data_IF_446504968737
#
_entry.id   IF_446504968737
#
_cell.length_a   1.000
_cell.length_b   1.000
_cell.length_c   1.000
_cell.angle_alpha   90.00
_cell.angle_beta   90.00
_cell.angle_gamma   90.00
#
_symmetry.space_group_name_H-M   'P 1'
#
loop_
_entity.id
_entity.type
_entity.pdbx_description
1 polymer ?
#
# COMPACT_ATOMS: atom_id res chain seq x y z
N UNK A 1 18.62 57.90 15.89
CA UNK A 1 18.13 57.75 14.70
C UNK A 1 19.06 56.69 14.51
N UNK A 2 18.62 55.06 15.27
CA UNK A 2 19.72 53.69 14.93
C UNK A 2 18.41 52.26 14.96
N UNK A 3 17.93 52.01 13.62
CA UNK A 3 17.31 50.60 13.46
C UNK A 3 18.16 50.61 12.01
N UNK A 4 19.15 50.25 11.63
CA UNK A 4 19.64 49.17 10.12
C UNK A 4 20.48 47.85 11.04
N UNK A 5 20.51 47.21 12.31
CA UNK A 5 21.05 46.03 12.77
C UNK A 5 20.17 45.20 12.91
N UNK A 6 18.85 45.64 13.93
CA UNK A 6 18.04 44.89 14.31
C UNK A 6 17.58 43.94 13.11
N UNK A 7 16.55 44.86 12.27
CA UNK A 7 15.87 43.96 11.15
C UNK A 7 16.58 42.76 10.38
N UNK A 8 18.10 43.30 10.02
CA UNK A 8 19.04 42.38 9.59
C UNK A 8 19.19 41.47 10.23
N UNK A 9 19.54 41.61 11.38
CA UNK A 9 19.63 40.38 12.44
C UNK A 9 18.65 39.03 12.26
N UNK A 10 16.94 40.19 12.48
CA UNK A 10 16.13 39.19 12.18
C UNK A 10 15.98 38.60 10.80
N UNK A 11 15.96 39.09 10.17
CA UNK A 11 15.91 39.02 8.77
C UNK A 11 17.04 37.36 8.28
N UNK A 12 17.95 37.73 8.75
CA UNK A 12 19.07 36.82 9.06
C UNK A 12 18.42 35.50 9.82
N UNK A 13 17.87 35.58 11.09
CA UNK A 13 17.18 34.75 11.98
C UNK A 13 16.28 34.00 10.95
N UNK A 14 15.31 34.86 10.42
CA UNK A 14 14.03 34.08 9.42
C UNK A 14 14.50 33.27 8.64
N UNK A 15 15.53 33.58 8.17
CA UNK A 15 15.91 33.17 6.68
C UNK A 15 16.40 31.76 7.44
N UNK A 16 17.40 31.53 8.07
CA UNK A 16 18.19 30.61 8.87
C UNK A 16 17.25 29.63 9.18
N UNK A 17 16.20 29.98 10.07
CA UNK A 17 14.84 29.33 11.08
C UNK A 17 14.09 28.50 9.60
N UNK A 18 13.56 29.30 8.55
CA UNK A 18 12.96 29.03 7.40
C UNK A 18 14.13 27.50 6.55
N UNK A 19 14.98 27.72 5.96
CA UNK A 19 16.37 27.05 5.90
C UNK A 19 16.34 25.97 7.23
N UNK A 20 16.32 25.85 8.66
CA UNK A 20 16.40 24.67 9.19
C UNK A 20 15.09 24.06 9.21
N UNK A 21 13.86 24.63 8.71
CA UNK A 21 12.46 23.60 8.79
C UNK A 21 12.77 23.28 7.74
N UNK A 22 13.20 23.66 6.25
CA UNK A 22 13.36 22.93 4.87
C UNK A 22 14.10 22.02 5.18
N UNK A 23 15.45 22.11 5.66
CA UNK A 23 16.15 21.07 6.21
C UNK A 23 16.12 19.66 6.88
N UNK A 24 15.09 20.17 7.94
CA UNK A 24 14.20 19.26 8.94
C UNK A 24 13.20 17.95 7.84
N UNK A 25 12.50 19.08 7.42
CA UNK A 25 11.23 18.20 6.41
C UNK A 25 12.23 17.67 5.10
N UNK A 26 13.26 17.86 4.41
CA UNK A 26 14.02 17.65 3.56
C UNK A 26 14.47 16.13 4.45
N UNK A 27 15.22 16.02 5.30
CA UNK A 27 15.99 15.22 6.66
C UNK A 27 14.51 13.81 6.76
N UNK A 28 13.47 14.21 7.23
CA UNK A 28 12.06 13.90 7.61
C UNK A 28 11.45 12.95 6.41
N UNK A 29 11.71 13.54 4.76
CA UNK A 29 10.87 12.90 3.82
C UNK A 29 10.29 11.52 3.96
N UNK A 30 11.38 10.56 4.06
CA UNK A 30 10.43 9.53 4.10
C UNK A 30 9.82 9.17 5.58
N UNK A 31 9.61 9.90 6.58
CA UNK A 31 8.94 9.59 7.69
C UNK A 31 7.73 10.67 7.50
N UNK A 32 7.42 11.12 6.86
CA UNK A 32 6.52 12.33 5.98
C UNK A 32 5.75 11.46 5.71
N UNK A 33 5.47 10.65 4.71
CA UNK A 33 5.17 10.04 4.16
C UNK A 33 4.19 8.94 5.17
N UNK A 34 4.45 8.00 5.87
CA UNK A 34 3.75 7.18 7.15
C UNK A 34 2.51 8.59 7.97
N UNK A 35 3.64 9.14 8.05
CA UNK A 35 2.69 10.32 9.19
C UNK A 35 1.74 10.96 8.11
N UNK A 36 2.07 11.49 7.37
CA UNK A 36 0.80 11.73 6.36
C UNK A 36 -0.47 10.52 6.35
N UNK A 37 -0.13 9.65 6.28
CA UNK A 37 -0.86 8.32 5.96
C UNK A 37 -1.80 8.72 7.42
N UNK A 38 -1.36 8.16 8.56
CA UNK A 38 -1.62 8.08 9.68
C UNK A 38 -2.62 9.43 10.09
N UNK A 39 -2.27 10.50 9.35
CA UNK A 39 -3.08 11.88 9.69
C UNK A 39 -4.34 12.07 9.08
N UNK A 40 -4.15 11.37 7.99
CA UNK A 40 -5.31 10.80 7.15
C UNK A 40 -6.18 10.06 7.51
N UNK A 41 -5.77 9.39 7.85
CA UNK A 41 -6.44 7.94 9.06
C UNK A 41 -7.10 8.37 10.10
N UNK A 42 -6.51 8.74 10.65
CA UNK A 42 -7.06 9.87 12.04
C UNK A 42 -8.22 10.57 11.60
N UNK A 43 -8.03 11.72 10.56
CA UNK A 43 -9.29 12.37 10.04
C UNK A 43 -10.42 11.58 9.80
N UNK A 44 -10.55 10.52 9.22
CA UNK A 44 -11.40 9.87 8.59
C UNK A 44 -11.93 9.05 9.87
N UNK A 45 -11.17 8.20 11.23
CA UNK A 45 -11.47 7.91 11.90
C UNK A 45 -12.67 8.45 13.64
N UNK A 46 -12.10 9.98 13.38
CA UNK A 46 -12.77 11.28 14.02
C UNK A 46 -13.65 10.73 14.28
N UNK A 47 -14.92 10.77 13.34
CA UNK A 47 -15.84 10.87 13.79
C UNK A 47 -16.48 9.12 14.09
N UNK A 48 -15.95 8.74 14.09
CA UNK A 48 -16.23 7.24 14.80
C UNK A 48 -15.98 7.50 16.15
N UNK A 49 -14.69 8.01 16.96
CA UNK A 49 -14.26 8.53 18.21
C UNK A 49 -15.20 9.63 18.47
N UNK A 50 -15.79 10.74 17.55
CA UNK A 50 -16.58 11.48 18.86
C UNK A 50 -18.00 10.89 18.95
N UNK A 51 -18.60 9.76 18.12
CA UNK A 51 -19.75 9.68 18.00
C UNK A 51 -19.73 8.80 19.49
N UNK A 52 -18.84 7.89 19.79
CA UNK A 52 -18.14 7.43 21.05
C UNK A 52 -18.07 8.05 22.05
N UNK A 53 -17.36 9.26 21.91
CA UNK A 53 -17.33 10.41 22.91
C UNK A 53 -18.73 10.87 23.19
N UNK A 54 -19.63 11.42 22.41
CA UNK A 54 -21.10 11.81 22.31
C UNK A 54 -22.11 10.26 23.39
N UNK A 55 -21.65 9.26 23.64
CA UNK A 55 -22.15 8.24 24.39
C UNK A 55 -21.34 8.21 26.29
N UNK A 56 -20.38 9.79 26.26
CA UNK A 56 -19.91 9.56 27.38
C UNK A 56 -18.66 8.52 27.96
N UNK A 57 -17.87 8.28 26.62
CA UNK A 57 -16.76 7.36 26.41
C UNK A 57 -15.43 8.46 26.46
N UNK A 58 -15.04 8.42 27.62
CA UNK A 58 -13.27 9.16 27.61
C UNK A 58 -12.73 9.18 26.47
N UNK A 59 -12.49 10.14 25.58
CA UNK A 59 -11.43 10.37 24.34
C UNK A 59 -10.33 9.58 24.08
N UNK A 60 -9.30 9.31 25.35
CA UNK A 60 -8.55 8.31 25.03
C UNK A 60 -9.19 6.64 24.99
N UNK A 61 -9.63 6.42 25.48
CA UNK A 61 -10.81 4.86 25.62
C UNK A 61 -11.35 4.83 23.97
N UNK A 62 -12.01 5.83 23.63
CA UNK A 62 -12.64 5.60 22.49
C UNK A 62 -11.57 5.41 21.10
N UNK A 63 -10.20 6.68 21.29
CA UNK A 63 -9.50 6.23 20.47
C UNK A 63 -9.06 4.91 20.30
N UNK A 64 -8.72 4.06 21.69
CA UNK A 64 -8.19 2.96 21.63
C UNK A 64 -8.65 1.55 21.14
N UNK A 65 -10.31 2.21 21.25
CA UNK A 65 -10.85 1.08 20.67
C UNK A 65 -11.31 1.18 19.34
N UNK A 66 -11.39 2.59 18.83
CA UNK A 66 -11.68 3.05 17.21
C UNK A 66 -10.21 1.67 16.82
N UNK A 67 -8.82 2.13 17.15
CA UNK A 67 -7.40 1.65 16.52
C UNK A 67 -7.50 0.50 16.79
N UNK A 68 -7.99 -0.46 17.87
CA UNK A 68 -7.87 -2.13 18.12
C UNK A 68 -9.25 -2.66 17.00
N UNK A 69 -10.49 -1.91 16.74
CA UNK A 69 -11.11 -2.18 15.78
C UNK A 69 -10.76 -2.27 14.24
N UNK A 70 -10.54 -1.68 14.17
CA UNK A 70 -9.49 -1.23 12.70
C UNK A 70 -8.47 -2.14 12.75
N UNK A 71 -7.36 -2.68 13.46
CA UNK A 71 -6.67 -3.32 13.03
C UNK A 71 -7.72 -4.84 13.06
N UNK A 72 -8.48 -5.22 14.29
CA UNK A 72 -9.11 -6.22 13.95
C UNK A 72 -9.45 -6.82 12.80
N UNK A 73 -10.23 -5.35 12.01
CA UNK A 73 -11.15 -5.41 10.19
C UNK A 73 -9.83 -5.72 9.50
N UNK A 74 -8.55 -4.89 9.45
CA UNK A 74 -7.63 -5.22 8.99
C UNK A 74 -7.05 -6.62 9.23
N UNK A 75 -6.88 -7.11 10.18
CA UNK A 75 -6.52 -9.09 10.37
C UNK A 75 -7.39 -9.86 9.99
N UNK A 76 -8.89 -9.69 10.10
CA UNK A 76 -9.63 -10.35 9.64
C UNK A 76 -9.88 -10.69 8.29
N UNK A 77 -9.85 -9.19 7.01
CA UNK A 77 -9.51 -9.24 6.40
C UNK A 77 -8.43 -9.51 5.46
N UNK A 78 -6.74 -10.05 6.39
CA UNK A 78 -5.78 -10.36 5.76
C UNK A 78 -6.29 -11.93 5.41
N UNK A 79 -6.92 -12.12 6.95
CA UNK A 79 -7.33 -13.78 7.18
C UNK A 79 -7.92 -14.55 6.33
N UNK A 80 -9.02 -13.82 5.41
CA UNK A 80 -10.00 -14.04 4.55
C UNK A 80 -9.43 -14.22 2.89
N UNK A 81 -8.69 -12.69 2.35
CA UNK A 81 -8.07 -12.45 1.31
C UNK A 81 -7.14 -13.46 0.93
N UNK A 82 -6.11 -13.57 1.95
CA UNK A 82 -5.02 -14.11 2.09
C UNK A 82 -5.06 -15.75 1.28
N UNK A 83 -6.18 -16.59 2.30
CA UNK A 83 -6.83 -18.08 1.84
C UNK A 83 -7.14 -18.31 0.20
N UNK A 84 -8.31 -16.79 0.01
CA UNK A 84 -9.08 -17.04 -1.07
C UNK A 84 -7.99 -16.81 -2.28
N UNK A 85 -7.20 -15.87 -2.26
CA UNK A 85 -5.68 -15.99 -3.44
C UNK A 85 -4.81 -16.46 -3.21
N UNK A 86 -4.51 -17.57 -2.18
CA UNK A 86 -4.17 -18.17 -2.22
C UNK A 86 -4.60 -19.99 -3.27
N UNK A 87 -6.02 -19.85 -2.89
CA UNK A 87 -6.76 -21.04 -3.58
C UNK A 87 -6.89 -20.34 -4.91
N UNK A 88 -7.43 -19.63 -5.22
CA UNK A 88 -7.15 -19.25 -6.55
C UNK A 88 -5.75 -19.24 -7.10
N UNK A 89 -4.73 -18.76 -6.74
CA UNK A 89 -3.75 -18.86 -7.40
C UNK A 89 -2.95 -20.49 -7.87
N UNK A 90 -3.28 -21.01 -6.65
CA UNK A 90 -2.92 -22.77 -6.76
C UNK A 90 -4.38 -23.11 -8.09
N UNK A 91 -5.25 -23.03 -7.71
CA UNK A 91 -6.14 -23.71 -8.63
C UNK A 91 -5.98 -22.86 -10.29
N UNK A 92 -5.33 -22.35 -10.33
CA UNK A 92 -4.53 -21.33 -11.75
C UNK A 92 -3.76 -22.32 -11.94
N UNK A 93 -2.38 -22.10 -11.58
CA UNK A 93 -1.61 -22.89 -11.38
C UNK A 93 -2.18 -24.83 -11.97
N UNK A 94 -3.08 -25.12 -11.13
CA UNK A 94 -3.12 -26.78 -11.72
C UNK A 94 -4.01 -26.55 -13.04
N UNK A 95 -4.59 -25.21 -13.53
CA UNK A 95 -5.13 -25.59 -14.71
C UNK A 95 -3.98 -24.83 -15.72
N UNK A 96 -3.13 -24.81 -15.63
CA UNK A 96 -2.18 -24.51 -16.51
C UNK A 96 -1.69 -25.09 -17.52
N UNK A 97 -1.65 -26.64 -17.02
CA UNK A 97 -1.51 -28.09 -18.08
C UNK A 97 -2.76 -28.07 -19.05
N UNK A 98 -3.68 -28.04 -18.72
CA UNK A 98 -5.13 -28.12 -19.19
C UNK A 98 -5.29 -26.74 -20.57
N UNK A 99 -4.56 -25.66 -19.80
CA UNK A 99 -4.37 -24.23 -21.04
C UNK A 99 -3.35 -24.57 -21.91
N UNK A 100 -2.19 -25.51 -21.49
CA UNK A 100 -1.07 -25.72 -22.38
C UNK A 100 -1.58 -27.17 -23.47
N UNK A 101 -2.24 -27.52 -22.82
CA UNK A 101 -2.39 -28.78 -24.03
C UNK A 101 -3.79 -28.18 -24.90
N UNK A 102 -4.83 -27.44 -24.75
CA UNK A 102 -5.66 -26.66 -24.98
C UNK A 102 -4.94 -25.70 -26.36
N UNK A 103 -3.72 -25.06 -25.52
CA UNK A 103 -3.01 -24.31 -26.55
C UNK A 103 -1.95 -24.96 -27.61
N UNK A 104 -1.29 -25.77 -27.13
CA UNK A 104 -0.97 -27.02 -27.85
C UNK A 104 -1.86 -27.64 -29.06
N UNK A 105 -3.12 -27.98 -28.99
CA UNK A 105 -4.09 -28.67 -29.89
C UNK A 105 -4.78 -27.38 -30.80
N UNK A 106 -4.70 -26.08 -30.84
CA UNK A 106 -5.41 -25.40 -31.42
C UNK A 106 -4.63 -24.85 -31.91
N UNK A 107 -3.27 -24.19 -31.44
CA UNK A 107 -2.19 -22.98 -31.79
C UNK A 107 -0.90 -23.66 -32.34
N UNK A 108 -0.44 -25.06 -31.88
CA UNK A 108 0.42 -25.62 -32.43
C UNK A 108 0.21 -25.69 -34.31
N UNK A 109 -0.78 -26.45 -34.53
CA UNK A 109 -0.81 -26.70 -35.78
C UNK A 109 -0.78 -25.43 -37.01
N UNK A 110 -1.35 -24.18 -36.01
CA UNK A 110 -1.58 -23.07 -37.13
C UNK A 110 0.00 -22.25 -36.91
N UNK A 111 0.74 -22.76 -35.90
CA UNK A 111 2.00 -22.30 -35.87
C UNK A 111 2.63 -23.21 -36.96
N UNK A 112 2.18 -24.21 -36.99
CA UNK A 112 3.32 -25.26 -37.54
C UNK A 112 2.68 -24.90 -39.07
N UNK A 113 2.02 -25.02 -39.25
CA UNK A 113 1.64 -24.44 -40.62
C UNK A 113 1.64 -22.89 -41.69
N UNK A 114 2.28 -21.90 -40.43
CA UNK A 114 2.36 -21.10 -41.06
C UNK A 114 4.30 -20.72 -41.07
N UNK A 115 4.94 -21.23 -40.14
CA UNK A 115 5.97 -20.56 -39.62
C UNK A 115 6.68 -22.20 -39.55
N UNK A 116 6.51 -23.23 -39.87
CA UNK A 116 7.49 -24.52 -40.10
C UNK A 116 7.80 -24.68 -38.79
N UNK A 117 7.93 -24.13 -37.32
CA UNK A 117 8.56 -24.67 -36.47
C UNK A 117 7.31 -25.71 -35.72
N UNK A 118 8.38 -27.01 -34.99
CA UNK A 118 7.78 -27.96 -34.47
C UNK A 118 8.08 -27.36 -32.77
N UNK A 119 6.91 -26.52 -32.75
CA UNK A 119 6.45 -26.00 -30.93
C UNK A 119 6.10 -26.75 -30.07
N UNK A 120 6.42 -28.42 -29.79
CA UNK A 120 5.67 -28.98 -29.09
C UNK A 120 5.95 -28.50 -27.62
N UNK A 121 4.94 -28.06 -26.66
CA UNK A 121 5.38 -27.53 -25.79
C UNK A 121 4.92 -28.50 -24.80
N UNK A 122 6.41 -29.47 -24.24
CA UNK A 122 6.27 -30.23 -23.54
C UNK A 122 5.62 -30.29 -22.10
N UNK A 123 4.15 -29.76 -21.86
CA UNK A 123 3.64 -29.64 -20.69
C UNK A 123 3.95 -31.02 -19.34
N UNK A 124 4.04 -32.47 -19.91
CA UNK A 124 4.67 -33.29 -19.17
C UNK A 124 6.01 -33.03 -18.31
N UNK A 125 7.03 -32.05 -19.15
CA UNK A 125 7.81 -31.92 -18.65
C UNK A 125 7.64 -31.12 -16.87
N UNK A 126 6.90 -30.38 -17.08
CA UNK A 126 6.44 -29.50 -15.68
C UNK A 126 5.80 -30.42 -15.03
N UNK A 127 5.49 -31.59 -14.45
CA UNK A 127 4.75 -32.47 -13.76
C UNK A 127 5.64 -33.34 -12.75
N UNK A 128 7.10 -32.79 -12.61
CA UNK A 128 7.90 -33.23 -11.56
C UNK A 128 8.30 -32.15 -10.90
#
# INVERSE_FOLDING_TARGET
MNAPRADRLQTFAWTAAGLAIVGLFWLLGPILTPFVVAAVFAYICDPAVNWMVARRVPRALAVLLVIVALGLVLVALALILLPMVYREAVMLVRRLPDLVEMFNAQVAPLLQARLGIELQLDAAQFRQ
#
